data_IF_433652874496
#
_entry.id   IF_433652874496
#
_cell.length_a   1.000
_cell.length_b   1.000
_cell.length_c   1.000
_cell.angle_alpha   90.00
_cell.angle_beta   90.00
_cell.angle_gamma   90.00
#
_symmetry.space_group_name_H-M   'P 1'
#
loop_
_entity.id
_entity.type
_entity.pdbx_description
1 polymer ?
#
# COMPACT_ATOMS: atom_id res chain seq x y z
N UNK A 1 15.63 -5.72 -17.26
CA UNK A 1 16.38 -4.62 -16.64
C UNK A 1 16.49 -4.51 -15.26
N UNK A 2 17.31 -5.92 -14.98
CA UNK A 2 17.91 -6.13 -13.63
C UNK A 2 19.27 -5.81 -14.12
N UNK A 3 20.04 -4.58 -13.57
CA UNK A 3 21.49 -4.34 -13.41
C UNK A 3 21.62 -3.10 -12.11
N UNK A 4 21.96 -1.85 -12.77
CA UNK A 4 22.66 -0.95 -11.48
C UNK A 4 21.19 -0.60 -10.36
N UNK A 5 20.32 -0.05 -10.83
CA UNK A 5 19.18 0.22 -10.14
C UNK A 5 18.24 -0.95 -9.66
N UNK A 6 18.41 -2.26 -10.29
CA UNK A 6 17.92 -3.39 -9.61
C UNK A 6 18.67 -4.71 -9.86
N UNK A 7 19.35 -4.36 -8.70
CA UNK A 7 21.02 -5.51 -8.63
C UNK A 7 20.11 -6.80 -8.20
N UNK A 8 20.84 -7.89 -8.71
CA UNK A 8 20.50 -9.42 -8.44
C UNK A 8 21.28 -9.56 -7.04
N UNK A 9 20.88 -10.03 -5.90
CA UNK A 9 21.04 -10.44 -4.55
C UNK A 9 20.52 -12.01 -4.34
N UNK A 10 21.28 -12.53 -3.52
CA UNK A 10 20.55 -13.83 -2.84
C UNK A 10 19.34 -13.60 -2.24
N UNK A 11 18.55 -14.73 -2.30
CA UNK A 11 17.12 -14.76 -1.60
C UNK A 11 15.89 -13.58 -2.80
N UNK A 12 16.78 -12.77 -3.79
CA UNK A 12 15.89 -11.52 -4.45
C UNK A 12 14.48 -12.03 -5.28
N UNK A 13 14.34 -13.74 -5.14
CA UNK A 13 12.93 -14.10 -5.29
C UNK A 13 11.89 -14.31 -3.99
N UNK A 14 12.63 -14.79 -3.06
CA UNK A 14 12.16 -14.98 -1.53
C UNK A 14 11.74 -13.36 -0.90
N UNK A 15 12.39 -12.58 -1.34
CA UNK A 15 12.40 -11.11 -0.95
C UNK A 15 10.73 -10.87 -1.59
N UNK A 16 10.59 -11.14 -2.51
CA UNK A 16 9.38 -10.36 -3.80
C UNK A 16 8.30 -11.49 -3.01
N UNK A 17 8.56 -12.83 -2.92
CA UNK A 17 7.39 -13.57 -2.62
C UNK A 17 6.73 -12.92 -1.53
N UNK A 18 7.35 -12.48 -0.27
CA UNK A 18 7.19 -11.96 0.56
C UNK A 18 6.38 -10.25 1.08
N UNK A 19 7.18 -9.84 0.12
CA UNK A 19 5.97 -8.11 -0.11
C UNK A 19 4.59 -8.37 -0.92
N UNK A 20 4.78 -9.33 -1.76
CA UNK A 20 3.73 -9.38 -2.99
C UNK A 20 2.86 -10.19 -2.17
N UNK A 21 3.20 -11.73 -1.85
CA UNK A 21 2.28 -11.86 -0.90
C UNK A 21 1.64 -11.71 0.27
N UNK A 22 2.14 -10.62 0.83
CA UNK A 22 1.38 -9.68 2.24
C UNK A 22 0.44 -9.61 1.83
N UNK A 23 0.44 -8.20 0.34
CA UNK A 23 -0.36 -7.29 -0.26
C UNK A 23 -1.20 -7.90 -1.16
N UNK A 24 -1.57 -9.17 -1.13
CA UNK A 24 -2.09 -9.67 -1.92
C UNK A 24 -3.08 -10.21 -1.01
N UNK A 25 -2.78 -10.71 0.08
CA UNK A 25 -3.13 -11.57 1.47
C UNK A 25 -4.19 -10.31 2.07
N UNK A 26 -3.23 -9.03 2.08
CA UNK A 26 -3.93 -7.98 3.03
C UNK A 26 -5.29 -7.58 2.22
N UNK A 27 -5.22 -8.19 0.65
CA UNK A 27 -6.33 -7.82 -0.25
C UNK A 27 -7.37 -8.28 0.14
N UNK A 28 -7.20 -9.88 -0.05
CA UNK A 28 -8.09 -10.98 -0.13
C UNK A 28 -8.72 -10.67 1.54
N UNK A 29 -8.44 -10.12 2.87
CA UNK A 29 -8.42 -10.31 3.97
C UNK A 29 -9.78 -9.06 3.58
N UNK A 30 -9.51 -7.79 2.76
CA UNK A 30 -10.61 -6.85 2.88
C UNK A 30 -11.88 -7.14 2.37
N UNK A 31 -11.64 -8.18 0.92
CA UNK A 31 -12.36 -8.64 0.11
C UNK A 31 -13.63 -9.83 0.66
N UNK A 32 -13.08 -10.35 2.19
CA UNK A 32 -13.48 -11.01 2.84
C UNK A 32 -14.24 -10.50 4.47
N UNK A 33 -13.93 -9.06 4.39
CA UNK A 33 -14.62 -8.01 5.31
C UNK A 33 -14.08 -8.38 6.64
N UNK A 34 -12.90 -9.42 6.48
CA UNK A 34 -12.02 -9.52 7.84
C UNK A 34 -11.77 -8.46 8.74
N UNK A 35 -11.33 -7.45 8.29
CA UNK A 35 -10.67 -6.07 8.86
C UNK A 35 -11.24 -4.83 7.84
N UNK A 36 -11.17 -4.08 8.51
CA UNK A 36 -11.68 -3.14 7.58
C UNK A 36 -9.98 -1.81 6.99
N UNK A 37 -8.98 -1.87 7.57
CA UNK A 37 -7.62 -1.91 7.25
C UNK A 37 -6.58 -3.42 7.34
N UNK A 38 -5.94 -3.02 6.19
CA UNK A 38 -4.93 -3.94 6.06
C UNK A 38 -3.35 -3.69 6.06
N UNK A 39 -2.07 -3.42 7.03
CA UNK A 39 -1.18 -2.62 6.50
C UNK A 39 -0.41 -3.94 6.32
N UNK A 40 0.86 -3.55 4.86
CA UNK A 40 1.75 -3.96 4.56
C UNK A 40 3.06 -3.23 4.44
N UNK A 41 3.70 -3.00 5.35
CA UNK A 41 4.89 -1.88 5.18
C UNK A 41 6.25 -2.69 4.48
N UNK A 42 5.98 -3.84 3.83
CA UNK A 42 7.21 -4.65 3.18
C UNK A 42 6.76 -4.40 1.62
N UNK A 43 5.33 -3.90 1.45
CA UNK A 43 4.72 -3.79 -0.03
C UNK A 43 5.11 -2.37 -0.39
N UNK A 44 4.49 -2.11 -1.41
CA UNK A 44 4.32 -0.34 -2.16
C UNK A 44 5.41 -0.50 -3.07
N UNK A 45 5.77 -1.29 -3.69
CA UNK A 45 6.70 -1.35 -4.78
C UNK A 45 6.02 -1.51 -6.31
N UNK A 46 6.05 0.30 -6.49
CA UNK A 46 4.82 1.04 -7.53
C UNK A 46 5.56 0.92 -8.77
N UNK A 47 6.86 1.28 -8.92
CA UNK A 47 7.94 1.07 -10.51
C UNK A 47 7.69 -0.22 -11.36
N UNK A 48 8.12 -1.41 -10.62
CA UNK A 48 7.70 -3.05 -11.27
C UNK A 48 6.92 -2.37 -12.45
N UNK A 49 6.94 -2.85 -13.74
CA UNK A 49 6.07 -3.27 -14.82
C UNK A 49 5.97 -4.86 -15.36
N UNK A 50 4.66 -4.79 -16.13
CA UNK A 50 4.30 -5.98 -16.49
C UNK A 50 5.52 -7.62 -16.93
N UNK A 51 6.90 -6.88 -17.99
CA UNK A 51 8.08 -7.37 -18.26
C UNK A 51 9.19 -6.89 -17.94
N UNK A 52 9.22 -6.06 -16.90
CA UNK A 52 10.36 -5.63 -16.78
C UNK A 52 10.90 -4.96 -15.09
N UNK A 53 11.48 -5.30 -14.48
CA UNK A 53 12.01 -4.49 -12.68
C UNK A 53 12.44 -3.09 -13.34
N UNK A 54 12.11 -2.02 -11.97
CA UNK A 54 12.67 -0.64 -12.47
C UNK A 54 12.71 0.09 -10.91
N UNK A 55 13.89 0.70 -10.64
CA UNK A 55 13.69 1.82 -9.56
C UNK A 55 13.15 0.81 -8.26
N UNK A 56 14.36 -0.17 -8.49
CA UNK A 56 14.51 -0.91 -6.89
C UNK A 56 13.09 -1.92 -7.09
N UNK A 57 12.33 -1.99 -7.86
CA UNK A 57 10.71 -2.60 -7.78
C UNK A 57 10.85 -3.92 -8.99
N UNK A 58 10.80 -4.86 -8.26
CA UNK A 58 11.15 -6.47 -9.36
C UNK A 58 9.51 -7.09 -9.42
N UNK A 59 8.69 -7.19 -8.64
CA UNK A 59 7.02 -7.47 -8.55
C UNK A 59 5.96 -6.17 -8.21
N UNK A 60 5.31 -5.76 -9.31
CA UNK A 60 4.22 -4.68 -8.81
C UNK A 60 2.99 -5.70 -7.74
N UNK A 61 3.28 -5.67 -6.56
CA UNK A 61 2.60 -6.11 -5.53
C UNK A 61 1.61 -5.25 -5.61
N UNK A 62 1.56 -4.04 -5.86
CA UNK A 62 0.11 -3.14 -5.76
C UNK A 62 -0.50 -3.25 -7.06
N UNK A 63 -0.31 -3.44 -7.99
CA UNK A 63 -1.47 -4.11 -9.13
C UNK A 63 -1.99 -5.50 -9.11
N UNK A 64 -1.12 -6.27 -8.20
CA UNK A 64 -1.71 -7.60 -7.40
C UNK A 64 -2.51 -7.54 -6.90
N UNK A 65 -2.52 -6.81 -5.78
CA UNK A 65 -3.40 -6.78 -4.87
C UNK A 65 -4.36 -5.67 -5.30
N UNK A 66 -4.40 -4.63 -6.00
CA UNK A 66 -5.68 -4.29 -7.28
C UNK A 66 -6.65 -4.70 -7.38
N UNK A 67 -5.76 -6.08 -8.65
CA UNK A 67 -6.89 -6.80 -9.50
C UNK A 67 -7.07 -7.65 -8.37
N UNK A 68 -6.65 -8.04 -7.33
CA UNK A 68 -7.76 -8.89 -6.25
C UNK A 68 -8.95 -8.63 -5.59
N UNK A 69 -8.46 -7.15 -5.25
CA UNK A 69 -9.45 -6.34 -5.00
C UNK A 69 -10.69 -5.95 -5.86
N UNK A 70 -10.50 -5.68 -7.45
CA UNK A 70 -11.34 -5.84 -8.20
C UNK A 70 -12.42 -6.90 -8.38
N UNK A 71 -11.84 -8.30 -7.89
CA UNK A 71 -12.87 -9.24 -7.46
C UNK A 71 -14.43 -8.89 -6.74
N UNK A 72 -14.29 -7.54 -5.66
CA UNK A 72 -15.44 -7.80 -5.33
C UNK A 72 -15.61 -6.03 -5.09
N UNK A 73 -14.71 -5.61 -5.74
CA UNK A 73 -15.12 -3.96 -5.87
C UNK A 73 -14.95 -3.31 -6.89
N UNK A 74 -16.49 -2.40 -7.63
CA UNK A 74 -16.24 -2.45 -8.74
C UNK A 74 -15.17 -1.05 -9.54
N UNK A 75 -14.94 -0.35 -7.87
CA UNK A 75 -13.86 0.71 -8.56
C UNK A 75 -12.99 1.10 -7.36
N UNK A 76 -11.94 0.63 -7.64
CA UNK A 76 -10.42 1.24 -6.53
C UNK A 76 -9.89 2.41 -6.83
N UNK A 77 -9.25 3.15 -5.63
CA UNK A 77 -8.96 4.08 -5.43
C UNK A 77 -7.17 3.98 -5.18
N UNK A 78 -6.30 4.01 -6.17
CA UNK A 78 -4.78 4.04 -5.44
C UNK A 78 -4.29 5.53 -5.14
N UNK A 79 -3.68 5.63 -4.04
CA UNK A 79 -3.40 7.21 -3.49
C UNK A 79 -1.70 6.75 -3.59
N UNK A 80 -0.85 6.94 -3.85
CA UNK A 80 0.90 7.64 -3.75
C UNK A 80 0.93 8.59 -3.29
N UNK A 81 2.08 8.74 -2.02
CA UNK A 81 2.28 9.78 -1.69
C UNK A 81 4.01 8.97 -1.55
N UNK A 82 4.56 8.52 -2.69
CA UNK A 82 6.01 8.43 -2.64
C UNK A 82 6.66 9.75 -3.56
N UNK A 83 7.69 10.08 -3.40
CA UNK A 83 8.40 11.56 -3.61
C UNK A 83 8.32 10.79 -5.36
N UNK A 84 8.90 9.49 -5.57
CA UNK A 84 8.75 8.96 -7.37
C UNK A 84 7.35 8.77 -7.74
N UNK A 85 6.74 9.07 -9.34
CA UNK A 85 5.62 8.91 -9.45
C UNK A 85 5.31 7.32 -10.29
N UNK A 86 4.26 6.67 -8.80
CA UNK A 86 3.34 5.85 -9.22
C UNK A 86 3.53 4.66 -10.37
N UNK A 87 4.19 5.40 -11.33
CA UNK A 87 4.33 4.87 -13.06
C UNK A 87 3.68 3.48 -13.27
N UNK A 88 4.55 2.45 -12.34
CA UNK A 88 4.39 0.90 -13.07
C UNK A 88 2.85 0.92 -12.83
N UNK A 89 2.00 1.43 -11.28
CA UNK A 89 0.45 1.15 -11.13
C UNK A 89 -0.27 2.23 -12.03
N UNK A 90 0.29 3.00 -12.53
CA UNK A 90 -0.40 3.72 -13.36
C UNK A 90 -0.03 3.50 -15.23
N UNK A 91 0.75 2.96 -15.48
CA UNK A 91 0.67 2.14 -16.91
C UNK A 91 -0.67 0.88 -16.52
N UNK A 92 -0.44 -0.02 -15.31
CA UNK A 92 -1.19 -1.27 -15.54
C UNK A 92 -1.93 -1.08 -15.71
N UNK A 93 -2.75 0.33 -15.18
CA UNK A 93 -4.75 0.74 -15.37
C UNK A 93 -4.06 2.00 -15.72
N UNK A 94 -4.03 2.15 -16.83
CA UNK A 94 -3.76 3.74 -17.52
C UNK A 94 -5.41 3.57 -18.57
N UNK A 95 -5.60 2.19 -19.11
CA UNK A 95 -6.58 2.37 -20.43
C UNK A 95 -8.19 1.74 -19.81
N UNK A 96 -8.05 2.01 -18.31
CA UNK A 96 -9.56 1.27 -17.44
C UNK A 96 -9.98 2.76 -16.40
N UNK A 97 -11.08 2.47 -16.12
CA UNK A 97 -12.29 3.51 -15.58
C UNK A 97 -11.98 2.60 -14.14
N UNK A 98 -12.41 1.36 -13.99
CA UNK A 98 -12.50 0.71 -12.30
C UNK A 98 -10.97 0.65 -11.54
N UNK A 99 -10.08 1.43 -11.83
CA UNK A 99 -9.23 2.07 -11.24
C UNK A 99 -8.60 3.10 -11.42
N UNK A 100 -8.59 4.48 -10.43
CA UNK A 100 -8.19 5.86 -10.22
C UNK A 100 -6.64 5.81 -10.10
N UNK A 101 -5.87 5.90 -10.35
CA UNK A 101 -4.68 6.65 -9.79
C UNK A 101 -4.52 7.56 -9.66
N UNK A 102 -4.35 8.18 -8.30
CA UNK A 102 -3.39 9.73 -7.84
C UNK A 102 -2.22 9.63 -7.35
N UNK A 103 -1.43 10.21 -7.94
CA UNK A 103 0.38 10.65 -7.31
C UNK A 103 0.60 11.97 -7.25
N UNK A 104 1.35 12.01 -6.04
CA UNK A 104 1.81 13.55 -5.57
C UNK A 104 3.18 13.46 -5.75
N UNK A 105 4.00 13.84 -6.66
CA UNK A 105 5.60 12.90 -6.80
C UNK A 105 6.40 14.56 -7.31
N UNK A 106 7.81 14.22 -7.42
CA UNK A 106 8.27 15.51 -7.47
C UNK A 106 8.54 15.72 -9.20
N UNK A 107 8.57 16.45 -9.98
CA UNK A 107 8.64 15.90 -11.71
C UNK A 107 9.41 17.00 -11.96
N UNK A 108 10.38 17.24 -13.08
CA UNK A 108 11.52 18.11 -13.61
C UNK A 108 12.77 17.55 -13.48
N UNK A 109 13.41 17.87 -14.31
CA UNK A 109 14.98 18.09 -13.77
C UNK A 109 15.48 16.58 -14.07
N UNK A 110 14.82 16.29 -14.68
CA UNK A 110 15.29 14.46 -15.24
C UNK A 110 15.11 13.59 -13.76
N UNK A 111 14.72 14.27 -12.94
CA UNK A 111 14.33 12.88 -11.60
C UNK A 111 13.31 12.34 -12.06
N UNK A 112 13.98 10.85 -11.66
CA UNK A 112 13.30 9.69 -11.90
C UNK A 112 11.68 9.49 -11.48
N UNK A 113 10.83 8.84 -12.35
CA UNK A 113 10.97 7.87 -13.43
C UNK A 113 10.83 8.94 -14.57
N UNK A 114 10.70 9.59 -14.52
CA UNK A 114 10.72 10.87 -15.92
C UNK A 114 8.63 11.10 -16.11
N UNK A 115 7.97 10.48 -15.76
CA UNK A 115 6.90 10.55 -16.22
C UNK A 115 6.07 11.02 -14.94
N UNK A 116 4.60 11.34 -15.43
CA UNK A 116 3.31 11.98 -14.29
C UNK A 116 3.54 13.34 -14.33
N UNK A 117 3.43 13.55 -16.01
CA UNK A 117 3.52 15.62 -16.42
C UNK A 117 1.70 15.26 -16.25
N UNK A 118 1.28 16.38 -15.43
CA UNK A 118 -0.13 17.26 -15.74
C UNK A 118 -1.43 16.75 -16.46
N UNK A 119 -0.55 16.39 -17.79
CA UNK A 119 -1.09 16.21 -19.30
C UNK A 119 -0.99 14.82 -19.10
N UNK A 120 -0.57 13.91 -18.66
CA UNK A 120 -0.87 12.05 -18.51
C UNK A 120 -2.12 11.85 -17.48
N UNK A 121 -2.65 11.89 -17.97
CA UNK A 121 -4.37 11.66 -17.40
C UNK A 121 -5.15 9.97 -18.09
N UNK A 122 -4.54 9.39 -18.53
CA UNK A 122 -5.34 8.34 -19.07
C UNK A 122 -5.49 7.93 -20.36
N UNK A 123 -5.88 7.20 -21.08
CA UNK A 123 -6.46 7.01 -22.47
C UNK A 123 -7.56 5.87 -22.45
N UNK A 124 -8.37 6.57 -23.56
CA UNK A 124 -9.66 5.18 -23.74
C UNK A 124 -10.42 5.47 -22.68
N UNK A 125 -11.45 4.79 -22.36
CA UNK A 125 -11.95 4.47 -20.50
C UNK A 125 -11.31 4.51 -19.70
N UNK A 126 -10.13 4.75 -19.59
CA UNK A 126 -9.23 5.41 -18.77
C UNK A 126 -9.06 6.74 -18.54
N UNK A 127 -9.50 7.52 -19.81
CA UNK A 127 -9.10 8.58 -19.72
C UNK A 127 -9.98 9.63 -18.51
N UNK A 128 -9.30 10.50 -18.03
CA UNK A 128 -9.41 11.32 -16.88
C UNK A 128 -9.51 10.31 -15.51
N UNK A 129 -9.11 9.08 -15.46
CA UNK A 129 -9.03 8.11 -14.50
C UNK A 129 -7.10 8.22 -13.63
N UNK A 130 -6.41 8.14 -14.40
CA UNK A 130 -4.70 8.82 -13.93
C UNK A 130 -4.45 10.51 -13.64
N UNK A 131 -4.62 10.81 -12.39
CA UNK A 131 -4.32 11.66 -11.87
C UNK A 131 -2.72 12.21 -11.28
N UNK A 132 -2.15 13.10 -12.56
CA UNK A 132 -1.17 13.31 -11.76
C UNK A 132 -0.69 14.82 -10.85
N UNK A 133 -0.13 15.12 -9.82
CA UNK A 133 -0.12 15.65 -9.52
C UNK A 133 1.81 16.54 -9.44
N UNK A 134 2.19 17.02 -10.15
CA UNK A 134 3.29 17.43 -10.41
C UNK A 134 3.92 18.25 -9.69
N UNK A 135 5.19 18.25 -8.50
CA UNK A 135 5.67 19.12 -7.69
C UNK A 135 7.13 19.43 -7.64
N UNK A 136 7.83 20.47 -7.34
CA UNK A 136 8.90 20.50 -6.92
C UNK A 136 9.57 20.86 -5.97
N UNK A 137 11.00 21.09 -5.94
CA UNK A 137 11.66 20.73 -4.78
C UNK A 137 10.92 21.52 -3.21
N UNK A 138 11.43 20.53 -2.19
CA UNK A 138 11.03 21.58 -1.02
C UNK A 138 9.52 22.00 -0.28
N UNK A 139 8.93 21.27 -0.96
CA UNK A 139 7.28 21.48 -0.76
C UNK A 139 6.88 21.21 0.72
N UNK A 140 6.50 22.47 1.39
CA UNK A 140 6.23 22.17 2.89
C UNK A 140 5.27 21.31 3.50
N UNK A 141 4.58 20.95 4.38
CA UNK A 141 3.77 20.48 5.13
C UNK A 141 2.49 20.93 5.04
N UNK A 142 2.44 22.54 4.82
CA UNK A 142 1.21 23.48 4.95
C UNK A 142 0.68 23.12 3.16
N UNK A 143 1.64 23.45 2.63
CA UNK A 143 1.39 23.42 1.13
C UNK A 143 0.77 22.69 0.19
N UNK A 144 1.35 21.04 0.76
CA UNK A 144 1.04 19.53 0.61
C UNK A 144 -0.24 19.24 1.17
N UNK A 145 -0.24 19.31 2.38
CA UNK A 145 -1.56 19.03 2.75
C UNK A 145 -2.83 19.76 2.61
N UNK A 146 -2.57 20.65 2.54
CA UNK A 146 -3.67 22.15 1.52
C UNK A 146 -4.21 21.29 0.51
N UNK A 147 -3.40 21.30 -0.37
CA UNK A 147 -3.75 20.62 -2.27
C UNK A 147 -4.05 19.16 -1.60
N UNK A 148 -3.07 18.28 -0.99
CA UNK A 148 -3.63 16.78 -0.98
C UNK A 148 -4.79 16.79 -0.73
N UNK A 149 -5.39 17.22 0.53
CA UNK A 149 -6.61 17.43 1.27
C UNK A 149 -7.76 17.85 -0.24
N UNK A 150 -7.62 18.72 -0.85
CA UNK A 150 -8.64 19.64 -1.92
C UNK A 150 -8.55 18.91 -2.77
N UNK A 151 -7.64 18.10 -3.45
CA UNK A 151 -7.62 17.20 -4.59
C UNK A 151 -7.84 15.43 -4.09
N UNK A 152 -7.88 15.21 -3.32
CA UNK A 152 -8.74 13.86 -2.68
C UNK A 152 -9.77 13.78 -1.96
N UNK A 153 -10.08 14.94 -1.60
CA UNK A 153 -11.63 15.14 -1.17
C UNK A 153 -12.71 14.92 -2.48
N UNK A 154 -12.15 15.56 -3.37
CA UNK A 154 -12.94 16.01 -4.84
C UNK A 154 -12.63 14.57 -5.69
N UNK A 155 -11.82 14.04 -5.27
CA UNK A 155 -12.06 12.77 -6.13
C UNK A 155 -12.62 11.16 -5.39
N UNK A 156 -12.66 11.12 -4.23
CA UNK A 156 -13.73 10.67 -3.57
C UNK A 156 -15.03 11.05 -3.68
N UNK A 157 -15.39 12.52 -3.55
CA UNK A 157 -16.82 12.52 -4.14
C UNK A 157 -17.28 11.97 -5.48
N UNK A 158 -16.31 12.34 -6.93
CA UNK A 158 -16.35 12.07 -8.02
C UNK A 158 -16.43 10.30 -8.15
N UNK A 159 -15.31 9.86 -7.73
CA UNK A 159 -15.06 8.61 -8.10
C UNK A 159 -15.74 7.42 -7.18
N UNK A 160 -16.15 8.04 -6.19
CA UNK A 160 -16.86 7.41 -5.19
C UNK A 160 -16.27 5.50 -5.28
N UNK A 161 -14.86 5.51 -4.66
CA UNK A 161 -14.15 3.99 -4.65
C UNK A 161 -15.10 3.36 -3.99
N UNK A 162 -14.97 2.11 -3.66
CA UNK A 162 -15.25 0.68 -3.05
C UNK A 162 -14.32 0.61 -1.90
N UNK A 163 -13.21 0.99 -2.36
CA UNK A 163 -11.59 0.43 -1.32
C UNK A 163 -10.64 1.39 -1.64
N UNK A 164 -9.75 1.75 -0.94
CA UNK A 164 -9.03 2.69 -1.08
C UNK A 164 -7.44 1.60 -0.88
N UNK A 165 -6.79 2.21 -1.90
CA UNK A 165 -5.41 1.10 -1.67
C UNK A 165 -4.40 2.42 -1.42
N UNK A 166 -3.55 3.06 -0.50
CA UNK A 166 -2.35 3.95 -0.18
C UNK A 166 -1.20 3.48 -0.03
N UNK A 167 -0.80 3.66 -0.71
CA UNK A 167 1.09 3.77 -0.85
C UNK A 167 1.58 4.92 0.04
N UNK A 168 2.46 4.52 0.80
CA UNK A 168 2.98 6.22 2.08
C UNK A 168 4.35 5.87 1.96
N UNK A 169 5.03 6.02 0.65
CA UNK A 169 6.55 5.90 0.37
C UNK A 169 7.44 7.09 1.35
N UNK A 170 7.79 6.58 2.31
CA UNK A 170 8.67 7.76 3.00
C UNK A 170 9.72 8.57 2.86
N UNK A 171 10.31 8.43 1.61
CA UNK A 171 11.17 9.38 0.64
C UNK A 171 10.47 10.38 0.52
N UNK A 172 9.37 10.92 0.42
CA UNK A 172 9.46 12.17 0.55
C UNK A 172 8.89 13.00 1.47
N UNK A 173 9.93 12.73 2.91
CA UNK A 173 9.92 13.14 4.02
C UNK A 173 10.75 14.62 3.78
N UNK A 174 11.50 15.03 5.21
CA UNK A 174 12.47 15.57 5.35
C UNK A 174 13.64 15.08 5.26
N UNK A 175 15.09 15.43 4.35
CA UNK A 175 16.24 14.72 4.94
C UNK A 175 16.04 12.73 4.73
N UNK A 176 15.01 12.40 3.56
CA UNK A 176 15.64 11.26 2.77
C UNK A 176 17.16 11.37 2.04
N UNK A 177 17.51 10.43 1.57
CA UNK A 177 18.58 10.41 1.11
C UNK A 177 18.20 10.53 -0.64
N UNK A 178 17.58 9.95 -1.21
CA UNK A 178 16.93 10.39 -2.60
C UNK A 178 15.73 11.58 -2.97
N UNK A 179 14.92 11.71 -1.94
CA UNK A 179 13.95 12.86 -2.02
C UNK A 179 14.69 14.09 -1.41
N UNK A 180 13.90 14.87 -2.28
CA UNK A 180 13.59 16.36 -2.01
C UNK A 180 12.42 17.32 -2.02
N UNK A 181 12.05 16.68 -0.73
CA UNK A 181 10.68 17.40 -0.22
C UNK A 181 10.95 17.62 0.95
N UNK A 182 10.63 18.23 1.21
CA UNK A 182 10.45 18.78 3.15
C UNK A 182 9.14 18.67 3.78
N UNK A 183 8.61 17.48 4.18
CA UNK A 183 7.90 16.61 4.99
C UNK A 183 8.12 16.48 6.24
N UNK A 184 7.51 16.65 7.02
CA UNK A 184 7.54 16.16 8.85
C UNK A 184 7.01 14.82 8.98
N UNK A 185 7.81 13.94 9.84
CA UNK A 185 7.10 13.08 10.25
C UNK A 185 6.21 12.81 11.28
N UNK A 186 5.85 14.22 12.20
CA UNK A 186 5.73 14.62 12.97
C UNK A 186 3.73 14.95 12.57
N UNK A 187 2.96 14.24 13.70
CA UNK A 187 1.61 13.69 13.17
C UNK A 187 0.93 14.45 12.52
N UNK A 188 1.13 15.67 12.10
CA UNK A 188 0.15 16.71 11.41
C UNK A 188 0.41 16.34 9.99
N UNK A 189 1.07 16.23 9.27
CA UNK A 189 1.64 16.42 7.73
C UNK A 189 1.64 15.07 7.00
N UNK A 190 2.44 14.17 6.53
CA UNK A 190 3.14 13.02 6.02
C UNK A 190 1.88 11.94 6.59
N UNK A 191 1.59 11.90 8.03
CA UNK A 191 0.74 10.64 8.82
C UNK A 191 -0.94 11.43 8.68
N UNK A 192 -0.62 12.82 8.64
CA UNK A 192 -2.49 13.44 8.20
C UNK A 192 -2.53 13.29 6.83
N UNK A 193 -2.32 12.93 5.59
CA UNK A 193 -2.58 12.13 4.77
C UNK A 193 -3.44 10.53 5.01
N UNK A 194 -2.65 9.95 5.17
CA UNK A 194 -3.14 8.66 5.94
C UNK A 194 -4.14 8.95 7.18
N UNK A 195 -4.46 9.58 8.05
CA UNK A 195 -5.39 10.29 8.68
C UNK A 195 -6.37 10.73 7.77
N UNK A 196 -6.65 11.66 7.12
CA UNK A 196 -7.53 12.55 6.30
C UNK A 196 -8.19 11.13 5.59
N UNK A 197 -7.34 10.03 4.74
CA UNK A 197 -7.33 8.82 4.20
C UNK A 197 -8.89 7.96 4.44
N UNK A 198 -8.00 7.78 5.76
CA UNK A 198 -9.07 7.03 6.94
C UNK A 198 -10.29 7.65 7.48
N UNK A 199 -10.53 8.71 7.25
CA UNK A 199 -11.54 9.52 7.90
C UNK A 199 -12.77 9.22 6.55
N UNK A 200 -12.54 8.64 5.45
CA UNK A 200 -13.21 8.35 4.46
C UNK A 200 -14.25 6.84 5.14
N UNK A 201 -13.86 6.40 6.00
CA UNK A 201 -14.38 4.74 6.36
C UNK A 201 -14.42 3.90 4.96
N UNK A 202 -13.81 3.77 4.38
CA UNK A 202 -13.77 2.90 3.61
C UNK A 202 -12.71 1.72 3.68
N UNK A 203 -12.79 0.20 3.27
CA UNK A 203 -11.79 -0.40 3.21
C UNK A 203 -10.48 -0.10 2.78
N UNK A 204 -9.11 0.19 3.36
CA UNK A 204 -7.90 0.87 3.30
C UNK A 204 -6.58 -0.66 3.28
N UNK A 205 -6.70 -0.54 2.10
CA UNK A 205 -5.14 -1.22 2.05
C UNK A 205 -4.16 -0.07 2.41
N UNK A 206 -3.11 -0.37 3.44
CA UNK A 206 -2.17 0.68 3.56
C UNK A 206 -0.31 0.12 3.23
N UNK A 207 -0.21 0.16 2.27
CA UNK A 207 1.37 -0.39 2.35
C UNK A 207 2.80 0.74 2.05
N UNK A 208 3.90 0.32 2.40
CA UNK A 208 5.06 1.38 2.42
C UNK A 208 5.01 1.71 1.16
N UNK A 209 6.90 1.65 0.84
CA UNK A 209 7.47 2.25 -0.78
C UNK A 209 8.79 2.62 -0.25
N UNK A 210 9.23 3.82 -1.06
CA UNK A 210 10.38 4.55 -1.10
C UNK A 210 10.52 4.65 0.56
N UNK A 211 12.10 5.32 0.80
CA UNK A 211 12.46 5.79 2.27
C UNK A 211 13.88 4.94 2.26
N UNK A 212 15.08 5.69 2.26
CA UNK A 212 16.32 6.15 2.52
C UNK A 212 16.81 6.55 3.63
N UNK A 213 16.06 7.11 4.22
CA UNK A 213 16.94 7.07 5.48
C UNK A 213 16.33 6.21 6.76
N UNK A 214 16.23 4.82 7.04
CA UNK A 214 16.01 4.27 7.53
C UNK A 214 15.37 4.48 9.00
N UNK A 215 15.70 5.35 9.81
CA UNK A 215 15.65 5.51 10.70
C UNK A 215 14.16 6.97 11.27
N UNK A 216 13.98 7.59 9.72
CA UNK A 216 13.28 8.23 9.86
C UNK A 216 12.22 7.78 8.99
N UNK A 217 12.01 6.27 8.39
CA UNK A 217 11.31 5.10 7.60
C UNK A 217 10.73 4.48 8.66
N UNK A 218 11.43 4.34 9.72
CA UNK A 218 10.84 3.63 10.37
C UNK A 218 10.09 4.45 11.76
N UNK A 219 10.14 5.47 12.03
CA UNK A 219 9.62 6.37 12.89
C UNK A 219 8.22 7.13 11.70
N UNK A 220 7.94 6.92 10.67
CA UNK A 220 7.45 7.58 9.95
C UNK A 220 6.02 6.43 10.28
N UNK A 221 6.10 5.48 9.58
CA UNK A 221 5.39 3.93 9.62
C UNK A 221 4.91 3.83 11.02
N UNK A 222 5.95 3.85 11.65
CA UNK A 222 5.08 3.79 13.44
C UNK A 222 4.39 4.71 13.71
N UNK A 223 4.47 6.18 13.48
CA UNK A 223 3.56 7.00 13.40
C UNK A 223 2.38 7.00 12.81
N UNK A 224 2.09 6.27 11.71
CA UNK A 224 1.29 6.38 10.62
C UNK A 224 0.55 5.18 11.13
N UNK A 225 1.21 4.02 11.87
CA UNK A 225 0.58 2.69 12.32
C UNK A 225 -0.48 3.27 13.87
N UNK A 226 0.16 4.41 14.56
CA UNK A 226 -0.49 5.04 15.64
C UNK A 226 -1.70 5.72 15.10
N UNK A 227 -1.88 6.48 13.64
CA UNK A 227 -3.16 7.11 13.26
C UNK A 227 -4.29 6.00 12.61
N UNK A 228 -3.48 4.55 11.97
CA UNK A 228 -4.81 4.10 11.77
C UNK A 228 -5.40 3.04 12.77
N UNK A 229 -4.46 3.22 14.40
CA UNK A 229 -4.93 2.40 15.31
C UNK A 229 -5.72 3.81 16.16
N UNK A 230 -5.79 5.05 15.43
CA UNK A 230 -7.03 6.08 16.25
C UNK A 230 -5.74 6.43 17.57
N UNK A 231 -4.80 5.86 17.71
CA UNK A 231 -3.78 5.92 18.82
C UNK A 231 -2.72 7.37 18.78
N UNK A 232 -2.61 7.57 19.97
CA UNK A 232 -1.61 8.78 20.09
C UNK A 232 -0.03 8.36 20.29
N UNK A 233 1.12 8.08 19.71
CA UNK A 233 2.09 7.56 20.10
C UNK A 233 2.86 8.18 21.11
N UNK A 234 3.86 8.34 22.36
CA UNK A 234 4.58 8.77 23.10
C UNK A 234 5.63 9.41 22.02
N UNK A 235 6.20 10.71 22.19
CA UNK A 235 7.64 10.83 21.69
C UNK A 235 8.35 10.30 21.87
N UNK A 236 8.80 9.50 23.01
CA UNK A 236 10.12 9.06 23.48
C UNK A 236 9.96 7.46 22.72
N UNK A 237 11.08 7.29 21.71
CA UNK A 237 10.99 5.80 21.65
C UNK A 237 11.20 4.90 22.42
N UNK A 238 10.59 3.98 22.57
CA UNK A 238 10.61 2.87 23.66
C UNK A 238 12.12 1.92 23.36
N UNK A 239 12.65 1.17 24.57
CA UNK A 239 14.10 0.54 24.36
C UNK A 239 13.58 -0.35 23.53
N UNK A 240 14.51 -1.08 22.91
CA UNK A 240 14.56 -1.92 21.72
C UNK A 240 15.95 -1.92 20.89
N UNK A 241 15.76 -3.19 20.63
CA UNK A 241 16.92 -3.75 19.97
C UNK A 241 18.63 -2.97 18.51
N UNK A 242 17.08 -2.28 18.36
CA UNK A 242 17.62 -0.84 17.37
C UNK A 242 17.80 0.34 17.94
N UNK A 243 17.47 0.54 19.38
CA UNK A 243 17.23 2.01 19.53
C UNK A 243 18.54 2.89 19.49
N UNK A 244 19.91 2.26 19.46
CA UNK A 244 21.29 2.90 19.06
C UNK A 244 21.04 3.95 17.87
N UNK A 245 20.18 3.23 16.90
CA UNK A 245 19.68 4.12 15.45
C UNK A 245 19.53 5.29 16.07
N UNK A 246 18.63 5.31 16.81
CA UNK A 246 17.81 6.54 16.66
C UNK A 246 18.36 7.56 17.58
N UNK A 247 19.66 7.34 18.26
CA UNK A 247 20.80 8.52 19.04
C UNK A 247 21.20 9.38 18.49
N UNK A 248 21.30 11.37 18.53
CA UNK A 248 20.96 10.91 20.52
C UNK A 248 19.49 11.06 20.95
N UNK A 249 18.88 11.76 20.01
CA UNK A 249 17.18 12.15 20.50
C UNK A 249 16.34 11.20 20.84
N UNK A 250 16.76 10.00 20.01
CA UNK A 250 15.32 9.07 20.89
C UNK A 250 14.09 9.06 20.71
N UNK A 251 13.68 9.77 20.01
CA UNK A 251 12.53 10.89 19.96
C UNK A 251 11.85 10.16 18.37
N UNK A 252 10.49 9.90 18.36
CA UNK A 252 10.03 9.95 17.33
C UNK A 252 9.70 11.05 16.11
N UNK A 253 10.14 12.23 16.75
CA UNK A 253 9.59 13.52 16.03
C UNK A 253 11.26 13.79 15.89
N UNK A 254 11.10 14.61 14.42
CA UNK A 254 12.75 15.01 14.40
C UNK A 254 12.46 16.53 13.51
N UNK A 255 12.78 17.42 13.93
CA UNK A 255 12.61 19.01 12.84
C UNK A 255 12.65 19.08 11.73
N UNK A 256 12.10 19.67 10.94
CA UNK A 256 12.15 19.93 9.40
C UNK A 256 13.44 20.13 9.65
N UNK A 257 14.20 19.55 7.99
CA UNK A 257 15.20 19.99 7.23
C UNK A 257 14.62 22.01 6.82
N UNK A 258 15.31 22.60 6.40
CA UNK A 258 15.64 24.32 6.37
C UNK A 258 15.96 24.18 4.72
N UNK A 259 15.14 23.40 3.76
CA UNK A 259 14.61 23.44 2.25
C UNK A 259 14.31 24.20 2.05
N UNK A 260 14.44 25.22 0.72
CA UNK A 260 13.84 26.74 0.51
C UNK A 260 12.56 25.92 -0.75
N UNK A 261 11.15 26.27 -0.59
CA UNK A 261 10.45 25.82 -0.90
C UNK A 261 9.85 26.15 -2.19
N UNK A 262 9.78 25.67 -3.44
CA UNK A 262 10.19 26.15 -4.78
C UNK A 262 8.90 25.92 -5.81
N UNK A 263 7.68 25.64 -4.53
CA UNK A 263 6.09 25.26 -5.08
C UNK A 263 5.57 26.75 -4.82
N UNK A 264 5.59 27.64 -5.48
CA UNK A 264 4.67 29.06 -5.65
C UNK A 264 3.31 28.41 -5.28
N UNK A 265 2.45 29.15 -4.68
CA UNK A 265 1.23 29.47 -4.30
C UNK A 265 0.07 29.45 -6.22
N UNK A 266 0.81 30.18 -6.85
CA UNK A 266 0.43 30.49 -8.00
C UNK A 266 0.48 28.94 -8.80
N UNK A 267 2.01 28.24 -8.87
CA UNK A 267 1.64 27.09 -9.63
C UNK A 267 1.13 25.99 -8.76
N UNK A 268 1.13 25.82 -7.64
CA UNK A 268 0.17 24.68 -6.78
C UNK A 268 -1.40 25.09 -7.16
N UNK A 269 -1.74 26.20 -7.20
CA UNK A 269 -3.18 26.88 -7.88
C UNK A 269 -3.49 26.43 -9.00
N UNK A 270 -2.64 26.40 -10.12
CA UNK A 270 -2.73 26.09 -11.40
C UNK A 270 -3.00 24.57 -11.59
N UNK A 271 -1.83 23.46 -10.31
CA UNK A 271 -2.03 22.27 -10.90
C UNK A 271 -3.89 21.85 -9.69
N UNK A 272 -4.04 22.85 -9.05
CA UNK A 272 -5.16 22.02 -8.22
C UNK A 272 -6.42 22.73 -9.43
N UNK A 273 -6.27 23.45 -9.98
CA UNK A 273 -7.23 23.80 -11.38
C UNK A 273 -7.73 22.87 -12.17
N UNK A 274 -6.55 22.47 -12.75
CA UNK A 274 -6.60 21.61 -14.04
C UNK A 274 -6.83 20.57 -13.24
N UNK A 275 -6.47 20.26 -12.45
CA UNK A 275 -6.77 18.61 -12.22
C UNK A 275 -8.27 18.26 -11.37
N UNK A 276 -9.05 19.68 -10.78
CA UNK A 276 -10.59 19.80 -10.96
C UNK A 276 -11.18 19.94 -12.13
N UNK A 277 -10.64 20.52 -12.93
CA UNK A 277 -11.17 20.62 -14.00
C UNK A 277 -11.07 19.40 -15.32
N UNK A 278 -10.51 18.23 -14.69
CA UNK A 278 -9.85 16.91 -15.64
C UNK A 278 -11.00 16.23 -14.52
N UNK A 279 -11.27 16.14 -13.59
CA UNK A 279 -12.71 15.68 -12.48
C UNK A 279 -13.89 15.90 -13.02
N UNK A 280 -14.04 17.06 -13.73
CA UNK A 280 -15.40 17.56 -14.42
C UNK A 280 -15.47 16.62 -15.65
N UNK A 281 -14.68 15.72 -16.29
CA UNK A 281 -15.05 15.47 -17.46
C UNK A 281 -15.31 13.85 -16.89
N UNK A 282 -15.10 13.35 -15.61
CA UNK A 282 -15.66 12.06 -15.23
C UNK A 282 -17.62 12.33 -15.30
N UNK A 283 -17.62 11.27 -16.14
CA UNK A 283 -19.53 11.35 -15.37
C UNK A 283 -19.37 10.49 -14.31
N UNK A 284 -20.55 10.76 -13.50
CA UNK A 284 -20.35 9.71 -12.54
C UNK A 284 -20.91 8.58 -12.78
N UNK A 285 -20.11 7.72 -11.94
CA UNK A 285 -20.25 6.08 -12.13
C UNK A 285 -21.13 5.41 -13.19
N UNK A 286 -20.37 5.15 -14.33
CA UNK A 286 -21.23 4.10 -15.58
C UNK A 286 -21.18 3.45 -14.94
N UNK A 287 -22.33 2.22 -15.18
CA UNK A 287 -22.58 1.01 -15.12
C UNK A 287 -21.76 0.01 -15.37
N UNK A 288 -20.90 -0.46 -14.12
CA UNK A 288 -19.65 -1.39 -14.60
C UNK A 288 -20.33 -2.99 -14.35
N UNK A 289 -19.96 -3.49 -15.38
CA UNK A 289 -20.17 -5.08 -15.16
C UNK A 289 -18.72 -5.57 -15.15
N UNK A 290 -19.12 -6.52 -13.98
CA UNK A 290 -18.73 -7.22 -12.96
C UNK A 290 -18.05 -8.48 -14.02
N UNK A 291 -16.64 -9.00 -13.90
CA UNK A 291 -16.21 -10.41 -14.40
C UNK A 291 -16.10 -11.75 -13.67
N UNK A 292 -16.66 -12.63 -14.71
CA UNK A 292 -16.44 -13.40 -13.20
C UNK A 292 -15.69 -13.81 -12.40
N UNK A 293 -15.60 -14.08 -11.37
CA UNK A 293 -14.65 -14.38 -10.05
C UNK A 293 -14.33 -15.56 -10.65
N UNK A 294 -13.03 -16.38 -10.04
CA UNK A 294 -12.45 -17.60 -10.69
C UNK A 294 -12.95 -18.04 -8.94
N UNK A 295 -13.17 -19.45 -8.46
CA UNK A 295 -13.54 -20.01 -7.12
C UNK A 295 -12.22 -19.22 -6.23
N UNK A 296 -12.64 -19.09 -5.29
CA UNK A 296 -11.81 -18.40 -3.94
C UNK A 296 -11.09 -19.95 -3.35
N UNK A 297 -9.78 -19.49 -3.45
CA UNK A 297 -9.11 -20.32 -2.89
C UNK A 297 -8.98 -19.78 -1.26
N UNK A 298 -9.77 -19.65 -0.39
CA UNK A 298 -10.44 -19.24 0.57
C UNK A 298 -9.89 -21.05 1.34
N UNK A 299 -9.12 -21.02 1.97
CA UNK A 299 -9.14 -22.16 3.60
C UNK A 299 -9.28 -21.20 4.13
N UNK A 300 -10.40 -21.21 5.32
CA UNK A 300 -10.61 -20.60 6.12
C UNK A 300 -9.20 -20.91 6.95
N UNK A 301 -8.81 -20.10 7.80
CA UNK A 301 -7.87 -20.38 8.84
C UNK A 301 -8.24 -20.66 10.09
N UNK A 302 -8.56 -21.79 9.99
CA UNK A 302 -8.87 -22.75 11.12
C UNK A 302 -7.98 -22.55 12.18
N UNK A 303 -8.95 -21.93 13.27
CA UNK A 303 -8.53 -21.78 14.33
C UNK A 303 -8.53 -23.25 14.72
N UNK A 304 -7.38 -24.34 15.13
CA UNK A 304 -7.33 -25.71 15.90
C UNK A 304 -8.29 -25.41 17.52
N UNK A 305 -7.87 -24.49 17.59
CA UNK A 305 -7.96 -24.64 19.33
C UNK A 305 -9.62 -23.88 19.80
N UNK A 306 -10.28 -23.86 18.72
CA UNK A 306 -11.81 -23.50 18.57
C UNK A 306 -12.70 -24.92 17.93
N UNK A 307 -12.64 -26.00 18.14
CA UNK A 307 -12.96 -26.51 17.71
C UNK A 307 -13.85 -27.72 18.68
N UNK A 308 -14.90 -27.97 18.84
CA UNK A 308 -15.51 -28.63 19.41
C UNK A 308 -15.65 -30.01 19.16
N UNK A 309 -14.92 -30.74 20.03
CA UNK A 309 -15.11 -32.32 19.84
C UNK A 309 -16.54 -33.36 18.98
N UNK A 310 -17.78 -32.37 19.62
CA UNK A 310 -18.82 -32.71 18.97
C UNK A 310 -19.52 -32.47 18.10
N UNK A 311 -19.01 -31.41 17.26
CA UNK A 311 -19.26 -30.68 15.62
C UNK A 311 -18.95 -32.00 14.78
N UNK A 312 -20.00 -32.41 13.52
CA UNK A 312 -19.29 -33.20 12.74
C UNK A 312 -19.48 -32.12 11.65
N UNK A 313 -18.29 -32.18 10.79
CA UNK A 313 -17.83 -31.57 9.67
C UNK A 313 -18.14 -32.24 8.26
N UNK A 314 -18.92 -30.97 7.94
CA UNK A 314 -19.29 -31.98 6.38
C UNK A 314 -18.56 -32.27 5.51
N UNK A 315 -19.34 -34.13 4.94
CA UNK A 315 -18.14 -34.49 4.13
C UNK A 315 -17.52 -34.25 2.95
N UNK A 316 -17.88 -32.65 2.25
CA UNK A 316 -16.96 -32.36 1.36
C UNK A 316 -15.41 -31.17 2.06
N UNK A 317 -15.38 -30.92 3.22
CA UNK A 317 -14.44 -30.40 4.34
C UNK A 317 -13.37 -31.76 4.23
N UNK A 318 -14.05 -33.28 4.43
CA UNK A 318 -13.33 -33.99 5.32
C UNK A 318 -12.58 -34.28 3.70
N UNK A 319 -12.83 -34.26 2.52
CA UNK A 319 -12.34 -34.58 1.43
C UNK A 319 -11.28 -33.78 1.17
N UNK A 320 -11.11 -32.56 1.17
CA UNK A 320 -10.05 -31.50 1.30
C UNK A 320 -8.97 -31.82 1.79
N UNK A 321 -8.95 -32.39 3.04
CA UNK A 321 -7.79 -33.20 3.97
C UNK A 321 -7.33 -34.36 2.96
N UNK A 322 -5.92 -34.22 2.33
CA UNK A 322 -5.50 -35.44 2.17
C UNK A 322 -4.53 -35.64 2.83
N UNK A 323 -4.47 -36.24 3.79
CA UNK A 323 -3.57 -37.17 4.45
C UNK A 323 -2.93 -37.87 3.44
N UNK A 324 -1.47 -37.70 3.33
CA UNK A 324 0.27 -38.74 2.20
C UNK A 324 -0.31 -39.39 3.72
N UNK A 325 -0.46 -41.03 2.93
CA UNK A 325 -0.08 -41.95 3.50
C UNK A 325 1.03 -42.37 4.07
N UNK A 326 2.30 -41.30 3.96
CA UNK A 326 3.82 -41.72 4.32
C UNK A 326 4.52 -40.97 5.43
N UNK A 327 3.47 -40.33 6.32
CA UNK A 327 3.47 -39.74 7.88
C UNK A 327 3.39 -41.09 8.84
N UNK A 328 4.48 -42.06 8.62
CA UNK A 328 4.69 -42.64 10.11
C UNK A 328 4.87 -42.01 11.06
N UNK A 329 3.73 -41.42 12.48
CA UNK A 329 3.64 -41.00 13.59
C UNK A 329 3.83 -42.36 14.17
N UNK A 330 5.62 -42.35 14.56
CA UNK A 330 5.30 -43.93 15.84
C UNK A 330 4.67 -42.44 17.44
N UNK A 331 4.46 -43.42 17.74
CA UNK A 331 3.35 -42.59 19.00
C UNK A 331 2.39 -43.50 19.73
N UNK A 332 3.50 -43.92 20.78
CA UNK A 332 3.10 -44.64 22.03
C UNK A 332 1.04 -44.72 22.46
N UNK A 333 0.46 -45.55 22.41
CA UNK A 333 -0.20 -46.23 23.65
C UNK A 333 -1.07 -47.57 22.67
N UNK A 334 -1.35 -48.14 24.20
CA UNK A 334 -2.52 -49.00 23.76
C UNK A 334 -1.69 -50.63 23.31
N UNK A 335 -1.98 -51.73 24.45
CA UNK A 335 -3.11 -51.84 25.37
C UNK A 335 -2.99 -52.91 26.48
N UNK A 336 -3.20 -52.65 27.39
CA UNK A 336 -2.94 -53.97 28.90
C UNK A 336 -4.74 -54.84 28.25
N UNK A 337 -4.64 -55.95 27.97
CA UNK A 337 -5.62 -56.96 28.15
C UNK A 337 -4.81 -58.27 28.54
N UNK A 338 -4.92 -59.04 29.80
CA UNK A 338 -5.16 -60.31 29.76
C UNK A 338 -5.31 -61.37 28.81
N UNK A 339 -4.81 -62.53 29.43
CA UNK A 339 -5.33 -63.67 29.01
C UNK A 339 -4.63 -64.95 29.71
N UNK A 340 -4.60 -65.54 30.99
CA UNK A 340 -4.50 -66.74 31.50
C UNK A 340 -3.84 -67.90 30.75
N UNK A 341 -3.46 -68.74 29.95
CA UNK A 341 -2.90 -69.82 30.24
C UNK A 341 -1.63 -70.56 29.94
N UNK A 342 -1.52 -71.27 30.85
CA UNK A 342 -0.23 -72.52 30.71
C UNK A 342 0.92 -71.93 31.09
#
# INVERSE_FOLDING_TARGET
NLGEDCPVFENLFEFCQIYAGGTVDAARRLNNQLCDVAINWAGGLHHAKKCEASGFCYINDLVLGILELLKYHARVLYIDLDVHHGDGVEEAFYFTDRVMTVSFHKYGDLFFPGTGDMKEIGEREGKFYAINVPLKDGIDDSSFTRLFKAIIAKVVETYRPGVIVLQCGADSLAGDRLGCFNLSIDGARHAECVRFVKNFNLPLLVTGGGGYTKENVARCWTVETGVLLDTELPNDIPENEYSKYFAPDYSLKIPNGHIENLNSKSYLGTIKMQVLENLRCIQHAPSVQMHEVPPDFYIPDYDEDEQNPDERIDQHTQDKQIQRDDEYFEGDNDHNHNMDDA
#
